data_IF_048120321097
#
_entry.id   IF_048120321097
#
_cell.length_a   1.000
_cell.length_b   1.000
_cell.length_c   1.000
_cell.angle_alpha   90.00
_cell.angle_beta   90.00
_cell.angle_gamma   90.00
#
_symmetry.space_group_name_H-M   'P 1'
#
loop_
_entity.id
_entity.type
_entity.pdbx_description
1 polymer ?
#
# COMPACT_ATOMS: atom_id res chain seq x y z
N UNK A 1 -9.12 10.75 -14.38
CA UNK A 1 -9.84 9.45 -14.03
C UNK A 1 -9.10 8.06 -13.93
N UNK A 2 -8.69 7.34 -13.32
CA UNK A 2 -8.10 5.49 -13.06
C UNK A 2 -9.10 5.11 -13.04
N UNK A 3 -8.76 3.70 -13.32
CA UNK A 3 -9.28 2.34 -12.96
C UNK A 3 -7.92 1.65 -12.44
N UNK A 4 -8.15 1.31 -11.06
CA UNK A 4 -7.12 0.21 -10.23
C UNK A 4 -7.76 -0.80 -9.68
N UNK A 5 -7.41 -1.59 -9.43
CA UNK A 5 -8.13 -2.83 -8.11
C UNK A 5 -7.26 -2.43 -7.00
N UNK A 6 -7.80 -2.46 -5.87
CA UNK A 6 -6.97 -2.63 -4.44
C UNK A 6 -6.05 -3.85 -4.09
N UNK A 7 -5.16 -3.69 -4.28
CA UNK A 7 -3.63 -4.83 -4.71
C UNK A 7 -4.43 -5.29 -2.68
N UNK A 8 -4.99 -5.33 -1.79
CA UNK A 8 -5.13 -5.01 -0.43
C UNK A 8 -6.82 -6.43 -0.40
N UNK A 9 -7.61 -5.93 -0.83
CA UNK A 9 -8.93 -5.73 -0.76
C UNK A 9 -9.49 -6.76 -1.86
N UNK A 10 -8.39 -6.54 -3.18
CA UNK A 10 -9.08 -7.11 -4.50
C UNK A 10 -10.53 -6.32 -5.36
N UNK A 11 -10.49 -5.03 -4.59
CA UNK A 11 -11.61 -4.34 -4.74
C UNK A 11 -11.92 -3.80 -6.01
N UNK A 12 -12.22 -3.55 -7.26
CA UNK A 12 -12.08 -2.86 -8.23
C UNK A 12 -12.34 -1.31 -8.24
N UNK A 13 -11.86 -0.21 -8.04
CA UNK A 13 -12.08 1.38 -8.08
C UNK A 13 -11.83 2.13 -9.13
N UNK A 14 -12.40 2.78 -8.83
CA UNK A 14 -12.28 4.84 -9.64
C UNK A 14 -11.55 5.42 -9.50
N UNK A 15 -10.72 5.97 -9.83
CA UNK A 15 -10.01 7.37 -8.81
C UNK A 15 -9.92 8.23 -9.90
N UNK A 16 -10.53 9.73 -9.47
CA UNK A 16 -10.69 10.94 -9.88
C UNK A 16 -9.29 11.34 -9.15
N UNK A 17 -8.50 11.17 -10.16
CA UNK A 17 -6.63 12.23 -10.27
C UNK A 17 -7.21 13.34 -10.44
N UNK A 18 -6.82 14.50 -9.94
CA UNK A 18 -6.39 15.68 -10.43
C UNK A 18 -4.91 15.46 -10.89
N UNK A 19 -4.88 16.17 -12.36
CA UNK A 19 -3.81 15.76 -13.06
C UNK A 19 -2.65 17.11 -12.79
N UNK A 20 -2.91 18.10 -12.12
CA UNK A 20 -2.14 19.43 -11.82
C UNK A 20 -1.36 18.67 -10.46
N UNK A 21 -0.22 19.13 -10.65
CA UNK A 21 1.37 18.65 -9.53
C UNK A 21 1.00 19.30 -7.75
N UNK A 22 -0.23 19.89 -7.67
CA UNK A 22 -0.48 20.14 -6.52
C UNK A 22 -1.26 19.78 -5.30
N UNK A 23 -1.13 17.85 -5.79
CA UNK A 23 -1.69 17.38 -4.50
C UNK A 23 -1.40 17.66 -3.28
N UNK A 24 -0.14 18.02 -3.00
CA UNK A 24 0.51 18.40 -1.70
C UNK A 24 -0.72 19.61 -0.99
N UNK A 25 -0.93 19.99 -1.90
CA UNK A 25 -2.00 21.83 -1.82
C UNK A 25 -3.38 21.46 -1.84
N UNK A 26 -3.76 20.20 -2.15
CA UNK A 26 -4.61 19.64 -2.05
C UNK A 26 -5.10 19.07 -0.27
N UNK A 27 -4.22 18.53 0.23
CA UNK A 27 -4.18 17.78 1.71
C UNK A 27 -4.03 19.30 2.36
N UNK A 28 -3.30 20.21 2.09
CA UNK A 28 -3.23 21.18 2.82
C UNK A 28 -4.26 22.13 2.78
N UNK A 29 -5.42 22.00 1.74
CA UNK A 29 -6.75 22.72 2.10
C UNK A 29 -7.80 22.02 3.16
N UNK A 30 -7.30 20.59 3.36
CA UNK A 30 -8.45 20.16 4.44
C UNK A 30 -7.74 19.26 5.49
N UNK A 31 -6.69 19.14 5.49
CA UNK A 31 -5.86 19.06 6.87
C UNK A 31 -4.63 20.01 7.30
N UNK A 32 -4.80 19.85 8.79
CA UNK A 32 -3.79 20.80 9.60
C UNK A 32 -2.33 20.32 9.17
N UNK A 33 -1.27 21.22 9.30
CA UNK A 33 0.37 20.87 9.32
C UNK A 33 0.45 19.81 10.26
N UNK A 34 0.21 19.71 11.06
CA UNK A 34 0.66 18.22 12.20
C UNK A 34 0.01 17.22 11.75
N UNK A 35 -1.60 17.30 10.91
CA UNK A 35 -2.17 15.80 10.33
C UNK A 35 -1.54 15.61 9.61
N UNK A 36 -0.93 16.39 8.54
CA UNK A 36 -0.32 16.21 7.28
C UNK A 36 1.09 15.18 7.53
N UNK A 37 1.94 16.08 8.52
CA UNK A 37 2.98 15.04 9.35
C UNK A 37 3.11 13.98 9.58
N UNK A 38 1.93 13.68 10.25
CA UNK A 38 1.13 12.53 10.77
C UNK A 38 1.26 11.61 9.36
N UNK A 39 0.62 11.74 8.11
CA UNK A 39 0.45 11.50 7.61
C UNK A 39 1.54 11.21 6.93
N UNK A 40 2.54 11.83 6.40
CA UNK A 40 3.91 11.38 6.07
C UNK A 40 4.59 10.91 6.63
N UNK A 41 4.12 10.73 8.07
CA UNK A 41 5.44 9.77 8.63
C UNK A 41 4.62 8.21 8.63
N UNK A 42 3.62 8.40 8.48
CA UNK A 42 3.14 6.74 8.19
C UNK A 42 3.24 6.38 6.50
N UNK A 43 3.44 7.02 5.96
CA UNK A 43 3.56 6.85 4.77
C UNK A 43 5.06 5.99 4.63
N UNK A 44 6.31 6.89 5.07
CA UNK A 44 7.27 6.46 5.27
C UNK A 44 7.72 5.15 6.23
N UNK A 45 7.01 5.28 7.51
CA UNK A 45 7.00 4.16 8.39
C UNK A 45 6.54 2.54 7.29
N UNK A 46 5.57 2.65 6.99
CA UNK A 46 5.35 2.12 5.24
C UNK A 46 6.52 1.58 4.73
N UNK A 47 6.82 2.23 3.75
CA UNK A 47 7.77 2.50 2.96
C UNK A 47 8.86 1.65 3.07
N UNK A 48 9.42 1.92 4.71
CA UNK A 48 10.50 1.25 5.18
C UNK A 48 10.45 0.12 5.83
N UNK A 49 9.08 -0.30 6.39
CA UNK A 49 8.46 -1.95 6.47
C UNK A 49 9.21 -2.64 5.65
N UNK A 50 9.65 -3.78 5.67
CA UNK A 50 10.07 -5.18 5.14
C UNK A 50 9.31 -5.14 4.31
N UNK A 51 7.84 -5.79 4.58
CA UNK A 51 6.61 -5.97 3.70
C UNK A 51 5.48 -4.90 3.65
N UNK A 52 5.49 -3.45 3.90
CA UNK A 52 5.51 -2.86 3.34
C UNK A 52 3.87 -2.46 4.24
N UNK A 53 4.06 -2.65 5.39
CA UNK A 53 2.73 -2.99 6.03
C UNK A 53 3.23 -2.46 7.62
N UNK A 54 2.59 -1.84 8.00
CA UNK A 54 2.38 -1.60 9.86
C UNK A 54 1.33 -2.03 10.61
N UNK A 55 1.64 -2.45 11.93
CA UNK A 55 0.18 -2.58 12.31
C UNK A 55 -0.43 -1.39 12.94
N UNK A 56 -1.71 -1.44 12.97
CA UNK A 56 -2.40 -0.63 13.94
C UNK A 56 -2.12 0.37 15.41
N UNK A 57 -1.48 -0.36 15.87
CA UNK A 57 -1.24 0.02 17.00
C UNK A 57 0.26 1.07 16.87
N UNK A 58 1.05 0.54 15.75
CA UNK A 58 2.37 0.99 15.33
C UNK A 58 1.59 2.24 14.95
N UNK A 59 0.98 2.57 13.65
CA UNK A 59 0.20 3.33 13.54
C UNK A 59 -0.08 4.95 14.43
N UNK A 60 -1.05 4.26 15.20
CA UNK A 60 -1.22 4.94 16.53
C UNK A 60 0.25 6.08 17.20
N UNK A 61 0.77 4.72 17.45
CA UNK A 61 2.28 5.23 18.43
C UNK A 61 2.57 6.23 17.60
N UNK A 62 3.04 6.13 16.41
CA UNK A 62 3.68 7.56 15.85
C UNK A 62 3.32 9.12 15.75
N UNK A 63 2.01 9.22 16.82
CA UNK A 63 1.28 10.49 16.86
C UNK A 63 2.26 10.73 18.54
N UNK A 64 2.97 10.19 18.70
CA UNK A 64 4.15 10.13 19.85
C UNK A 64 5.54 11.04 19.40
N UNK A 65 5.85 10.65 18.28
CA UNK A 65 7.10 10.57 17.63
C UNK A 65 7.04 12.61 17.03
N UNK A 66 5.87 13.03 16.84
CA UNK A 66 5.48 13.82 15.57
C UNK A 66 6.34 15.18 16.24
N UNK A 67 6.73 16.34 15.40
CA UNK A 67 7.47 17.46 16.19
C UNK A 67 6.08 18.29 16.18
N UNK A 68 4.77 18.31 15.75
CA UNK A 68 3.53 18.50 16.25
C UNK A 68 2.55 17.32 16.73
N UNK A 69 2.26 17.94 18.20
CA UNK A 69 1.81 17.12 18.91
C UNK A 69 0.43 17.03 18.55
N UNK A 70 -0.10 15.20 18.28
CA UNK A 70 -1.60 15.03 17.56
C UNK A 70 -1.67 14.09 18.90
N UNK A 71 -2.61 14.30 19.34
CA UNK A 71 -3.35 13.19 20.80
C UNK A 71 -3.80 12.06 19.67
N UNK A 72 -3.50 10.57 20.86
CA UNK A 72 -3.63 9.53 19.86
C UNK A 72 -5.15 9.15 19.41
N UNK A 73 -6.50 10.08 20.14
CA UNK A 73 -7.96 9.99 19.62
C UNK A 73 -8.17 10.88 19.01
N UNK A 74 -7.71 12.39 18.25
CA UNK A 74 -7.63 12.39 17.14
C UNK A 74 -6.61 11.91 15.91
N UNK A 75 -5.77 11.24 16.02
CA UNK A 75 -4.28 11.02 15.27
C UNK A 75 -5.49 9.72 14.79
N UNK A 76 -6.06 8.56 15.79
CA UNK A 76 -7.26 7.82 15.32
C UNK A 76 -8.28 8.27 14.43
N UNK A 77 -9.10 9.32 14.78
CA UNK A 77 -10.44 9.59 14.24
C UNK A 77 -9.58 10.67 12.75
N UNK A 78 -8.62 10.99 12.53
CA UNK A 78 -8.08 11.95 11.07
C UNK A 78 -7.60 10.53 10.56
N UNK A 79 -7.07 9.16 10.92
CA UNK A 79 -6.60 7.88 10.49
C UNK A 79 -7.61 7.07 10.00
N UNK A 80 -8.86 7.26 10.65
CA UNK A 80 -10.39 6.58 9.88
C UNK A 80 -11.06 7.75 8.40
N UNK A 81 -10.36 8.78 8.49
CA UNK A 81 -10.91 9.39 7.26
C UNK A 81 -10.44 9.11 6.52
N UNK A 82 -8.97 8.85 6.43
CA UNK A 82 -7.66 8.92 5.47
C UNK A 82 -7.95 7.00 4.61
N UNK A 83 -8.67 6.13 5.50
CA UNK A 83 -8.98 4.80 5.43
C UNK A 83 -10.06 5.00 4.59
N UNK A 84 -11.06 6.26 5.05
CA UNK A 84 -12.52 6.09 3.81
C UNK A 84 -12.64 7.20 2.88
N UNK A 85 -11.52 7.77 2.77
CA UNK A 85 -11.04 8.67 2.04
C UNK A 85 -9.89 7.63 0.65
N UNK A 86 -9.46 6.72 1.24
CA UNK A 86 -8.93 5.33 0.37
C UNK A 86 -7.54 5.44 0.14
N UNK A 87 -6.61 6.53 1.04
CA UNK A 87 -5.93 6.79 0.73
C UNK A 87 -4.48 5.46 1.74
N UNK A 88 -5.14 5.00 2.93
CA UNK A 88 -4.82 4.16 3.22
C UNK A 88 -6.06 2.83 3.56
N UNK A 89 -5.26 1.35 3.12
CA UNK A 89 -6.37 0.17 3.53
C UNK A 89 -5.92 -0.21 5.24
N UNK A 90 -6.94 -0.75 6.04
CA UNK A 90 -6.92 -1.51 7.49
C UNK A 90 -7.52 -2.53 7.13
N UNK A 91 -7.31 -3.98 7.25
CA UNK A 91 -7.20 -5.34 7.16
C UNK A 91 -6.57 -5.99 8.20
N UNK A 92 -7.48 -6.54 8.83
CA UNK A 92 -7.57 -7.22 10.20
C UNK A 92 -6.67 -6.21 11.49
N UNK A 93 -5.21 -6.47 11.38
CA UNK A 93 -4.43 -5.85 12.23
C UNK A 93 -3.49 -5.09 11.27
N UNK A 94 -3.23 -4.79 10.22
CA UNK A 94 -2.30 -4.11 9.65
C UNK A 94 -3.14 -2.99 8.90
N UNK A 95 -2.27 -2.03 8.05
CA UNK A 95 -2.39 -1.30 7.69
C UNK A 95 -1.17 -1.16 6.65
N UNK A 96 -1.95 -0.32 5.11
CA UNK A 96 -1.14 -0.56 4.47
C UNK A 96 -1.71 0.26 3.49
N UNK A 97 -0.74 1.44 2.42
CA UNK A 97 -0.95 1.88 1.48
C UNK A 97 -2.41 2.01 0.38
N UNK A 98 -3.37 2.67 0.70
CA UNK A 98 -4.40 2.80 -0.52
C UNK A 98 -4.23 2.96 -1.50
N UNK A 99 -4.87 2.72 -2.30
CA UNK A 99 -4.88 2.64 -3.71
C UNK A 99 -4.93 4.25 -4.11
N UNK A 100 -5.66 5.07 -3.74
CA UNK A 100 -5.68 6.84 -4.02
C UNK A 100 -4.20 7.07 -3.73
N UNK A 101 -3.57 6.60 -2.39
CA UNK A 101 -2.60 7.38 -2.43
C UNK A 101 -1.56 6.90 -3.00
N UNK A 102 -1.05 5.41 -3.64
CA UNK A 102 -0.48 4.91 -4.56
C UNK A 102 -0.37 5.72 -5.95
N UNK A 103 -1.89 6.04 -6.39
CA UNK A 103 -2.17 6.25 -7.71
C UNK A 103 -2.06 8.04 -7.85
N UNK A 104 -2.27 8.61 -6.93
CA UNK A 104 -2.13 10.60 -6.58
C UNK A 104 -0.91 10.62 -5.62
N UNK A 105 0.28 10.16 -5.75
CA UNK A 105 1.91 10.02 -5.25
C UNK A 105 2.84 9.61 -6.11
N UNK A 106 2.05 8.71 -7.33
CA UNK A 106 2.64 7.72 -7.57
C UNK A 106 3.99 8.14 -8.60
N UNK A 107 4.24 9.44 -8.69
CA UNK A 107 5.48 9.50 -9.12
C UNK A 107 6.71 10.03 -7.68
N UNK A 108 6.05 10.23 -7.08
CA UNK A 108 7.00 10.41 -5.47
C UNK A 108 7.16 9.28 -4.97
N UNK A 109 6.55 7.88 -4.84
CA UNK A 109 6.28 6.96 -4.72
C UNK A 109 7.56 5.99 -5.66
N UNK A 110 7.71 6.14 -7.00
CA UNK A 110 8.63 5.67 -7.99
C UNK A 110 9.86 6.45 -7.63
N UNK A 111 10.05 7.23 -7.18
CA UNK A 111 11.58 7.69 -6.81
C UNK A 111 11.68 7.39 -5.15
N UNK A 112 10.73 7.35 -4.27
CA UNK A 112 11.40 6.22 -3.02
C UNK A 112 11.71 4.95 -3.29
N UNK A 113 10.86 4.55 -4.50
CA UNK A 113 10.85 3.00 -4.21
C UNK A 113 10.96 2.27 -5.31
N UNK A 114 11.95 2.33 -6.57
CA UNK A 114 11.97 2.16 -7.75
C UNK A 114 12.05 0.90 -8.14
N UNK A 115 12.31 0.17 -7.60
CA UNK A 115 12.12 -1.38 -7.37
C UNK A 115 10.79 -2.16 -7.44
N UNK A 116 9.85 -0.82 -6.76
CA UNK A 116 8.62 -1.80 -6.08
C UNK A 116 7.80 -1.66 -7.49
N UNK A 117 7.82 -2.22 -8.89
CA UNK A 117 7.41 -1.77 -9.73
C UNK A 117 6.78 -3.28 -10.22
N UNK A 118 5.66 -3.81 -10.29
CA UNK A 118 5.01 -4.72 -10.75
C UNK A 118 5.57 -5.45 -12.60
N UNK A 119 6.30 -6.14 -12.93
CA UNK A 119 7.09 -6.37 -14.05
C UNK A 119 6.24 -6.93 -15.43
N UNK A 120 4.81 -7.43 -14.79
CA UNK A 120 3.89 -7.60 -15.64
C UNK A 120 2.66 -6.95 -16.00
N UNK A 121 2.78 -5.22 -15.76
CA UNK A 121 1.52 -4.18 -15.95
C UNK A 121 2.32 -2.91 -15.79
N UNK A 122 3.62 -3.07 -15.31
CA UNK A 122 4.61 -1.83 -14.99
C UNK A 122 4.20 -0.64 -14.24
N UNK A 123 3.21 -0.90 -13.18
CA UNK A 123 2.70 -0.30 -12.11
C UNK A 123 3.50 -0.69 -10.75
N UNK A 124 3.04 0.70 -9.46
CA UNK A 124 4.10 0.17 -8.48
C UNK A 124 3.10 -0.68 -7.94
N UNK A 125 4.01 -1.77 -7.07
CA UNK A 125 3.28 -2.73 -6.44
C UNK A 125 3.57 -2.62 -4.62
N UNK A 126 2.76 -3.29 -4.10
CA UNK A 126 3.01 -2.70 -2.17
C UNK A 126 2.65 -3.91 -1.58
N UNK A 127 1.73 -4.46 -2.64
CA UNK A 127 1.28 -5.89 -1.50
C UNK A 127 0.84 -6.85 -2.88
N UNK A 128 1.19 -7.96 -2.83
CA UNK A 128 1.70 -9.42 -3.65
C UNK A 128 1.81 -9.85 -3.22
N UNK A 129 2.37 -11.09 -4.24
CA UNK A 129 3.37 -12.00 -4.00
C UNK A 129 4.92 -12.19 -4.50
N UNK A 130 5.95 -12.16 -3.68
CA UNK A 130 7.41 -12.14 -4.41
C UNK A 130 7.74 -13.56 -4.70
N UNK A 131 8.52 -13.22 -6.02
CA UNK A 131 9.21 -15.11 -6.07
C UNK A 131 10.10 -15.20 -5.17
N UNK A 132 10.38 -16.58 -4.42
CA UNK A 132 11.75 -17.55 -3.74
C UNK A 132 12.34 -17.21 -3.86
N UNK A 133 13.27 -17.29 -5.43
CA UNK A 133 14.17 -17.04 -6.43
C UNK A 133 14.77 -15.94 -6.37
N UNK A 134 14.02 -14.60 -7.06
CA UNK A 134 14.65 -13.39 -7.42
C UNK A 134 13.94 -12.46 -6.67
N UNK A 135 12.96 -12.98 -5.55
CA UNK A 135 12.31 -11.80 -4.66
C UNK A 135 11.97 -10.52 -5.10
N UNK A 136 11.35 -10.28 -6.88
CA UNK A 136 10.68 -9.55 -7.34
C UNK A 136 9.29 -9.72 -6.85
N UNK A 137 8.23 -8.76 -5.93
CA UNK A 137 7.30 -8.56 -5.80
C UNK A 137 5.97 -8.53 -6.83
N UNK A 138 5.19 -8.88 -7.16
CA UNK A 138 4.14 -9.13 -8.21
C UNK A 138 2.72 -8.79 -7.28
N UNK A 139 2.13 -8.06 -8.26
CA UNK A 139 0.23 -7.84 -7.95
C UNK A 139 -0.28 -9.35 -7.98
N UNK A 140 -1.06 -10.04 -7.08
CA UNK A 140 -1.40 -11.11 -7.20
C UNK A 140 -2.32 -11.34 -7.99
N UNK A 141 -3.28 -10.47 -8.34
CA UNK A 141 -4.05 -10.75 -9.93
C UNK A 141 -3.42 -10.69 -10.92
N UNK A 142 -2.27 -10.07 -11.80
CA UNK A 142 -1.15 -9.69 -12.40
C UNK A 142 -0.75 -11.16 -12.75
N UNK A 143 -0.24 -11.93 -11.41
CA UNK A 143 0.18 -13.26 -10.89
C UNK A 143 -0.65 -14.53 -11.51
N UNK A 144 -1.82 -14.34 -10.90
CA UNK A 144 -2.73 -15.07 -11.61
C UNK A 144 -3.00 -15.70 -13.07
N UNK A 145 -3.23 -14.14 -13.83
CA UNK A 145 -3.78 -13.90 -14.91
C UNK A 145 -2.38 -14.49 -15.93
N UNK A 146 -1.50 -14.35 -15.29
CA UNK A 146 -0.17 -14.88 -16.18
C UNK A 146 0.01 -16.67 -16.09
N UNK A 147 -0.18 -16.73 -14.46
CA UNK A 147 0.25 -18.50 -14.99
C UNK A 147 -0.83 -19.31 -15.32
N UNK A 148 -2.33 -18.58 -15.81
CA UNK A 148 -2.66 -19.05 -16.64
C UNK A 148 -2.42 -20.13 -17.93
N UNK A 149 -1.23 -19.11 -18.43
CA UNK A 149 -0.29 -19.60 -19.32
C UNK A 149 1.41 -19.95 -19.62
N UNK A 150 1.65 -19.38 -18.42
CA UNK A 150 3.16 -19.85 -17.88
C UNK A 150 3.28 -20.00 -16.52
N UNK A 151 4.17 -21.26 -15.89
CA UNK A 151 4.46 -21.65 -14.84
C UNK A 151 5.98 -20.85 -13.94
N UNK A 152 6.72 -20.24 -15.11
CA UNK A 152 8.16 -19.70 -14.57
C UNK A 152 8.12 -18.21 -14.32
N UNK A 153 8.67 -18.03 -13.50
CA UNK A 153 8.76 -16.50 -12.85
C UNK A 153 9.34 -15.65 -14.09
N UNK A 154 8.23 -14.24 -14.42
CA UNK A 154 8.58 -13.38 -15.57
C UNK A 154 9.87 -12.78 -15.17
N UNK A 155 10.02 -12.63 -13.78
CA UNK A 155 11.44 -11.96 -13.94
C UNK A 155 13.08 -12.88 -13.37
N UNK A 156 12.82 -14.18 -13.89
CA UNK A 156 14.41 -14.67 -13.34
C UNK A 156 14.03 -15.78 -14.03
N UNK A 157 12.69 -16.22 -14.76
CA UNK A 157 12.45 -17.51 -15.47
C UNK A 157 12.94 -18.97 -14.56
N UNK A 158 13.33 -19.02 -13.57
CA UNK A 158 12.77 -19.70 -12.36
C UNK A 158 11.61 -20.52 -12.05
N UNK A 159 11.20 -22.01 -11.87
CA UNK A 159 9.94 -21.99 -11.44
C UNK A 159 9.39 -21.14 -10.63
N UNK A 160 8.17 -21.14 -10.18
CA UNK A 160 7.22 -20.27 -9.66
C UNK A 160 7.73 -21.03 -7.68
N UNK A 161 8.04 -20.11 -7.14
CA UNK A 161 8.20 -20.67 -5.70
C UNK A 161 7.90 -19.52 -5.01
N UNK A 162 6.44 -19.25 -4.19
CA UNK A 162 6.00 -18.06 -3.62
C UNK A 162 7.00 -18.15 -2.30
N UNK A 163 7.76 -16.85 -2.37
CA UNK A 163 8.41 -16.45 -0.92
C UNK A 163 6.87 -16.36 0.25
N UNK A 164 6.95 -17.32 1.33
CA UNK A 164 6.13 -17.40 2.49
C UNK A 164 6.47 -16.73 3.85
N UNK A 165 6.72 -15.43 3.08
CA UNK A 165 6.85 -14.33 4.33
C UNK A 165 6.45 -13.60 4.09
N UNK A 166 5.72 -13.10 3.09
CA UNK A 166 4.01 -12.23 2.73
C UNK A 166 2.93 -13.38 3.54
N UNK A 167 2.91 -13.88 3.49
CA UNK A 167 1.77 -15.19 3.70
C UNK A 167 1.37 -15.72 4.87
N UNK A 168 1.16 -14.28 6.08
CA UNK A 168 0.36 -15.14 7.13
C UNK A 168 -0.87 -14.02 6.73
N UNK A 169 -2.46 -14.85 6.83
CA UNK A 169 -3.73 -15.04 6.92
C UNK A 169 -4.23 -14.84 5.68
N UNK A 170 -4.05 -15.79 4.93
CA UNK A 170 -5.62 -16.81 4.07
C UNK A 170 -5.80 -17.64 4.49
N UNK A 171 -6.37 -17.87 5.56
CA UNK A 171 -6.75 -19.60 6.19
C UNK A 171 -7.51 -19.38 7.53
N UNK A 172 -8.58 -19.37 8.40
CA UNK A 172 -8.96 -20.07 9.24
C UNK A 172 -10.83 -19.20 9.52
N UNK A 173 -11.55 -19.94 8.24
CA UNK A 173 -12.60 -20.22 8.23
C UNK A 173 -12.78 -21.83 8.12
N UNK A 174 -12.83 -22.86 9.13
CA UNK A 174 -13.31 -24.07 9.30
C UNK A 174 -14.09 -24.47 10.17
N UNK A 175 -15.12 -24.38 10.06
CA UNK A 175 -16.59 -24.59 11.23
C UNK A 175 -16.26 -25.90 11.80
N UNK A 176 -16.67 -25.91 12.98
CA UNK A 176 -16.84 -27.28 13.78
C UNK A 176 -17.24 -26.70 15.32
#
# INVERSE_FOLDING_TARGET
MVFTTCEVTDQNLIIWLNTKNDHITQLQNVFTLAQLEYFHAILMEIINSVEYRITYPECLNITCSLKFPVTRDAGQEVFEEWIKGGYYVKQTNFVYLGPRLIQEFSAYLKTCCPSNVCILCQELVFFGKSCGSCRKMLHSYCLTKYFQTVRQCPGCQSNWIEDNRNTNHAGSDSDD
#
